data_IF_455106476773
#
_entry.id   IF_455106476773
#
_cell.length_a   1.000
_cell.length_b   1.000
_cell.length_c   1.000
_cell.angle_alpha   90.00
_cell.angle_beta   90.00
_cell.angle_gamma   90.00
#
_symmetry.space_group_name_H-M   'P 1'
#
loop_
_entity.id
_entity.type
_entity.pdbx_description
1 polymer ?
#
# COMPACT_ATOMS: atom_id res chain seq x y z
N UNK A 1 -47.34 3.44 27.87
CA UNK A 1 -46.05 3.98 28.13
C UNK A 1 -44.74 3.78 27.90
N UNK A 2 -44.54 4.83 26.83
CA UNK A 2 -43.00 4.56 26.14
C UNK A 2 -41.88 5.46 26.93
N UNK A 3 -40.63 4.42 26.65
CA UNK A 3 -39.46 4.81 27.58
C UNK A 3 -39.12 6.28 26.89
N UNK A 4 -38.40 6.80 27.78
CA UNK A 4 -37.03 8.10 27.74
C UNK A 4 -36.30 7.93 26.68
N UNK A 5 -36.37 8.78 25.67
CA UNK A 5 -35.11 8.84 24.78
C UNK A 5 -34.16 9.74 25.27
N UNK A 6 -33.15 9.14 25.88
CA UNK A 6 -31.42 9.99 26.83
C UNK A 6 -31.31 10.98 25.46
N UNK A 7 -31.59 12.01 25.65
CA UNK A 7 -31.45 13.47 24.83
C UNK A 7 -29.71 13.40 25.41
N UNK A 8 -28.77 13.17 24.09
CA UNK A 8 -27.52 13.82 24.01
C UNK A 8 -27.49 15.25 23.69
N UNK A 9 -26.82 15.78 24.40
CA UNK A 9 -26.70 17.82 24.64
C UNK A 9 -25.34 17.98 23.69
N UNK A 10 -25.04 18.81 22.89
CA UNK A 10 -23.97 19.11 22.35
C UNK A 10 -22.98 20.08 23.15
N UNK A 11 -22.05 19.50 23.62
CA UNK A 11 -21.21 20.68 24.86
C UNK A 11 -20.97 21.69 23.83
N UNK A 12 -21.18 22.97 24.22
CA UNK A 12 -20.34 24.14 24.42
C UNK A 12 -19.53 24.57 22.93
N UNK A 13 -19.77 25.74 22.54
CA UNK A 13 -19.27 26.43 21.39
C UNK A 13 -18.28 27.45 22.41
N UNK A 14 -16.81 27.32 21.30
CA UNK A 14 -15.63 28.54 22.12
C UNK A 14 -15.95 30.20 21.75
N UNK A 15 -15.98 30.68 22.76
CA UNK A 15 -16.37 31.97 21.94
C UNK A 15 -15.17 32.60 21.59
N UNK A 16 -15.21 32.99 20.28
CA UNK A 16 -14.09 33.98 19.98
C UNK A 16 -13.23 35.28 20.12
N UNK A 17 -11.89 34.77 21.17
CA UNK A 17 -11.89 35.83 21.91
C UNK A 17 -11.10 34.83 23.38
N UNK A 18 -11.00 34.37 23.34
CA UNK A 18 -10.24 32.91 24.69
C UNK A 18 -9.15 33.05 24.15
N UNK A 19 -8.10 32.98 25.03
CA UNK A 19 -6.51 32.97 24.68
C UNK A 19 -6.76 31.47 25.15
N UNK A 20 -5.92 30.79 24.23
CA UNK A 20 -6.12 29.13 24.38
C UNK A 20 -4.96 28.83 25.61
N UNK A 21 -5.19 28.37 26.88
CA UNK A 21 -4.18 28.22 27.89
C UNK A 21 -3.58 26.47 26.85
N UNK A 22 -2.39 26.64 26.10
CA UNK A 22 -1.49 25.48 25.43
C UNK A 22 -1.55 24.56 26.50
N UNK A 23 -0.89 25.11 28.04
CA UNK A 23 -0.01 23.83 28.67
C UNK A 23 -1.50 23.44 29.61
N UNK A 24 -2.46 23.94 29.97
CA UNK A 24 -3.47 23.67 30.50
C UNK A 24 -4.39 22.55 29.32
N UNK A 25 -4.12 22.57 27.76
CA UNK A 25 -4.97 21.72 27.05
C UNK A 25 -3.55 20.19 26.72
N UNK A 26 -2.50 20.74 27.25
CA UNK A 26 -1.34 19.72 26.63
C UNK A 26 -1.49 18.71 28.19
N UNK A 27 -1.76 19.34 29.31
CA UNK A 27 -2.28 18.55 30.64
C UNK A 27 -3.23 17.48 30.87
N UNK A 28 -4.10 18.40 30.06
CA UNK A 28 -5.68 17.43 29.73
C UNK A 28 -5.53 16.37 28.95
N UNK A 29 -4.42 16.20 27.57
CA UNK A 29 -4.26 15.85 26.39
C UNK A 29 -3.37 14.30 27.20
N UNK A 30 -2.73 14.91 28.23
CA UNK A 30 -1.64 13.76 28.83
C UNK A 30 -2.64 13.15 29.68
N UNK A 31 -3.33 13.49 30.41
CA UNK A 31 -4.16 12.72 31.37
C UNK A 31 -5.68 11.82 31.15
N UNK A 32 -5.83 12.28 29.71
CA UNK A 32 -6.68 11.31 28.96
C UNK A 32 -5.76 10.25 28.24
N UNK A 33 -4.79 10.23 27.82
CA UNK A 33 -3.59 9.74 27.23
C UNK A 33 -3.43 8.65 28.18
N UNK A 34 -3.14 9.25 29.47
CA UNK A 34 -2.77 8.26 30.75
C UNK A 34 -4.17 7.26 31.03
N UNK A 35 -5.53 7.67 31.12
CA UNK A 35 -6.56 7.16 31.11
C UNK A 35 -7.05 5.99 30.27
N UNK A 36 -6.53 6.97 29.04
CA UNK A 36 -6.74 5.72 27.95
C UNK A 36 -5.73 4.32 27.76
N UNK A 37 -4.53 4.82 28.44
CA UNK A 37 -3.57 3.88 28.28
C UNK A 37 -4.30 2.31 29.51
N UNK A 38 -4.96 2.90 30.28
CA UNK A 38 -6.22 1.58 31.00
C UNK A 38 -7.01 0.24 30.80
N UNK A 39 -6.95 0.92 29.18
CA UNK A 39 -7.97 0.26 28.72
C UNK A 39 -7.45 -0.90 27.19
N UNK A 40 -6.90 -1.70 27.45
CA UNK A 40 -6.32 -2.83 26.44
C UNK A 40 -7.50 -3.01 25.34
N UNK A 41 -7.47 -2.09 24.08
CA UNK A 41 -8.29 -2.76 23.02
C UNK A 41 -8.48 -4.08 22.87
N UNK A 42 -9.43 -4.90 23.12
CA UNK A 42 -9.91 -6.14 23.13
C UNK A 42 -9.39 -6.53 21.65
N UNK A 43 -8.00 -7.33 21.64
CA UNK A 43 -7.23 -7.52 20.62
C UNK A 43 -7.48 -9.05 19.85
N UNK A 44 -8.78 -8.82 19.19
CA UNK A 44 -9.76 -9.84 18.69
C UNK A 44 -9.16 -10.14 17.61
N UNK A 45 -7.76 -9.67 17.05
CA UNK A 45 -7.75 -9.91 15.42
C UNK A 45 -6.07 -11.04 15.28
N UNK A 46 -6.21 -11.81 16.45
CA UNK A 46 -4.40 -13.16 16.36
C UNK A 46 -5.53 -14.10 15.36
N UNK A 47 -4.49 -13.79 14.10
CA UNK A 47 -4.71 -14.82 13.12
C UNK A 47 -5.24 -15.73 12.83
N UNK A 48 -5.85 -16.65 12.75
CA UNK A 48 -6.51 -17.67 12.88
C UNK A 48 -6.03 -18.99 12.90
N UNK A 49 -4.78 -18.45 12.27
CA UNK A 49 -3.85 -19.86 12.16
C UNK A 49 -2.83 -19.82 13.53
N UNK A 50 -2.76 -18.64 14.24
CA UNK A 50 -2.65 -18.47 15.83
C UNK A 50 -3.04 -19.15 16.44
N UNK A 51 -4.23 -18.99 16.83
CA UNK A 51 -5.17 -19.37 17.65
C UNK A 51 -5.13 -21.40 17.39
N UNK A 52 -5.03 -21.54 16.46
CA UNK A 52 -5.19 -23.19 16.21
C UNK A 52 -3.78 -23.75 16.65
N UNK A 53 -2.41 -22.91 16.40
CA UNK A 53 -1.25 -23.77 16.45
C UNK A 53 -1.06 -23.50 18.49
N UNK A 54 -1.79 -22.81 18.79
CA UNK A 54 -1.85 -22.60 20.42
C UNK A 54 -2.74 -23.43 20.97
N UNK A 55 -3.99 -23.73 20.24
CA UNK A 55 -4.88 -25.12 20.99
C UNK A 55 -4.43 -26.22 20.54
N UNK A 56 -3.38 -26.91 19.70
CA UNK A 56 -2.48 -27.60 19.76
C UNK A 56 -1.91 -27.70 20.83
N UNK A 57 -0.59 -26.85 21.05
CA UNK A 57 -0.11 -26.71 22.02
C UNK A 57 -0.84 -27.19 23.06
N UNK A 58 -1.68 -26.27 23.47
CA UNK A 58 -2.25 -26.57 24.83
C UNK A 58 -3.07 -28.43 25.26
N UNK A 59 -3.09 -29.08 24.08
CA UNK A 59 -3.98 -30.16 24.07
C UNK A 59 -2.25 -31.57 23.94
N UNK A 60 -1.27 -30.99 23.45
CA UNK A 60 -0.05 -31.59 23.56
C UNK A 60 0.78 -31.54 24.90
N UNK A 61 0.70 -30.56 25.90
CA UNK A 61 1.71 -30.02 26.18
C UNK A 61 1.20 -30.52 27.92
N UNK A 62 0.47 -31.27 28.56
CA UNK A 62 0.09 -32.39 29.42
C UNK A 62 0.94 -33.37 29.71
N UNK A 63 2.05 -33.48 29.78
CA UNK A 63 2.61 -34.55 29.85
C UNK A 63 2.49 -35.40 31.01
N UNK A 64 2.00 -37.01 30.65
CA UNK A 64 1.34 -37.63 31.67
C UNK A 64 2.01 -39.14 31.85
N UNK A 65 2.16 -39.15 33.02
CA UNK A 65 3.13 -40.66 32.79
C UNK A 65 1.68 -42.01 32.88
N UNK A 66 0.38 -41.29 33.03
CA UNK A 66 -0.92 -42.13 33.31
C UNK A 66 -1.51 -41.95 31.94
N UNK A 67 -0.71 -43.09 30.72
CA UNK A 67 -1.24 -43.82 29.70
C UNK A 67 -2.32 -44.66 29.82
N UNK A 68 -3.62 -44.98 29.38
CA UNK A 68 -4.26 -45.74 29.59
C UNK A 68 -3.65 -46.99 29.29
N UNK A 69 -3.62 -48.37 30.00
CA UNK A 69 -3.51 -49.65 29.19
C UNK A 69 -4.12 -49.79 28.39
N UNK A 70 -4.04 -50.24 27.56
CA UNK A 70 -4.64 -51.10 26.37
C UNK A 70 -5.41 -52.47 26.81
N UNK A 71 -6.35 -52.90 26.58
CA UNK A 71 -6.69 -54.00 26.99
C UNK A 71 -6.47 -55.41 26.11
N UNK A 72 -5.44 -55.86 25.98
CA UNK A 72 -5.12 -57.21 25.47
C UNK A 72 -6.07 -58.44 26.13
N UNK A 73 -7.02 -58.78 25.11
CA UNK A 73 -7.56 -60.36 25.27
C UNK A 73 -6.84 -61.88 25.81
N UNK A 74 -6.77 -62.51 26.26
CA UNK A 74 -6.35 -63.88 26.27
C UNK A 74 -5.85 -63.94 27.64
N UNK A 75 -4.50 -65.00 27.41
CA UNK A 75 -3.82 -65.55 28.63
C UNK A 75 -2.68 -64.52 28.85
N UNK A 76 -2.12 -64.08 27.70
CA UNK A 76 -1.45 -62.56 27.54
C UNK A 76 -2.04 -61.53 28.39
N UNK A 77 -3.04 -61.36 28.38
CA UNK A 77 -3.37 -59.98 29.27
C UNK A 77 -3.82 -60.75 30.44
N UNK A 78 -4.17 -61.78 30.98
CA UNK A 78 -4.24 -61.95 32.60
C UNK A 78 -3.04 -61.69 33.21
N UNK A 79 -1.68 -62.10 32.95
CA UNK A 79 -0.64 -62.20 33.25
C UNK A 79 0.46 -60.63 33.65
N UNK A 80 0.11 -59.98 31.99
CA UNK A 80 0.57 -59.13 31.86
C UNK A 80 0.24 -57.61 32.12
N UNK A 81 -0.90 -57.76 32.67
CA UNK A 81 -1.70 -56.68 33.17
C UNK A 81 -1.53 -56.08 35.00
N UNK A 82 -1.61 -57.16 35.72
CA UNK A 82 -0.78 -57.10 37.59
C UNK A 82 0.54 -56.34 37.38
N UNK A 83 1.34 -56.94 36.39
CA UNK A 83 2.77 -56.91 36.14
C UNK A 83 3.56 -55.27 35.03
N UNK A 84 2.51 -55.14 34.53
CA UNK A 84 2.34 -53.82 34.30
C UNK A 84 2.04 -52.14 35.36
N UNK A 85 0.59 -53.33 36.00
CA UNK A 85 0.59 -52.19 37.15
C UNK A 85 1.50 -52.03 37.96
N UNK A 86 2.08 -53.13 38.32
CA UNK A 86 3.32 -52.85 39.71
C UNK A 86 4.49 -52.41 39.08
N UNK A 87 4.66 -52.87 37.80
CA UNK A 87 5.80 -52.14 37.05
C UNK A 87 5.43 -50.24 37.27
N UNK A 88 4.43 -50.21 37.22
CA UNK A 88 3.98 -48.60 36.69
C UNK A 88 3.75 -48.19 38.34
N UNK A 89 3.20 -48.53 39.29
CA UNK A 89 3.21 -48.12 40.49
C UNK A 89 4.85 -48.12 40.83
N UNK A 90 6.21 -48.64 40.95
CA UNK A 90 7.16 -47.88 41.23
C UNK A 90 7.88 -47.55 40.34
N UNK A 91 7.52 -47.11 39.07
CA UNK A 91 8.30 -45.83 38.62
C UNK A 91 8.03 -44.77 38.15
N UNK A 92 6.02 -44.63 39.06
CA UNK A 92 5.77 -43.52 39.01
C UNK A 92 6.43 -42.29 40.09
N UNK A 93 7.17 -42.93 41.18
CA UNK A 93 7.61 -42.38 41.85
C UNK A 93 8.93 -41.51 41.32
N UNK A 94 9.64 -41.86 39.75
CA UNK A 94 10.54 -41.78 39.17
C UNK A 94 9.90 -40.80 38.07
N UNK A 95 9.16 -40.70 37.64
CA UNK A 95 8.96 -40.57 36.50
C UNK A 95 8.14 -38.91 36.46
N UNK A 96 7.42 -39.10 37.57
CA UNK A 96 6.00 -38.33 38.12
C UNK A 96 7.05 -36.68 37.76
N UNK A 97 8.20 -36.63 39.35
CA UNK A 97 8.91 -35.83 39.21
C UNK A 97 9.62 -35.08 38.03
N UNK A 98 10.01 -35.87 36.86
CA UNK A 98 10.13 -35.33 35.53
C UNK A 98 9.18 -34.76 34.81
N UNK A 99 7.69 -35.30 34.71
CA UNK A 99 6.55 -35.03 33.92
C UNK A 99 6.29 -33.42 34.61
N UNK A 100 6.45 -33.23 35.86
CA UNK A 100 6.20 -32.55 36.36
C UNK A 100 6.68 -31.09 36.29
N UNK A 101 8.30 -31.21 36.31
CA UNK A 101 9.40 -30.45 35.93
C UNK A 101 9.31 -30.00 34.31
N UNK A 102 9.12 -31.22 33.27
CA UNK A 102 8.38 -30.65 32.08
C UNK A 102 7.01 -29.92 31.79
N UNK A 103 6.17 -30.45 32.45
CA UNK A 103 5.13 -29.29 32.81
C UNK A 103 5.04 -27.89 32.82
N UNK A 104 5.96 -27.33 33.82
CA UNK A 104 6.14 -26.40 34.30
C UNK A 104 7.23 -25.78 33.22
N UNK A 105 7.84 -26.06 33.02
CA UNK A 105 9.05 -25.70 31.39
C UNK A 105 8.17 -25.46 30.33
N UNK A 106 7.25 -26.57 30.07
CA UNK A 106 6.09 -25.95 29.23
C UNK A 106 5.30 -24.86 29.16
N UNK A 107 5.00 -24.72 30.54
CA UNK A 107 3.47 -23.34 30.76
C UNK A 107 4.40 -22.21 30.75
N UNK A 108 5.89 -22.21 31.52
CA UNK A 108 6.40 -20.82 31.28
C UNK A 108 6.83 -20.75 29.88
N UNK A 109 7.35 -21.55 28.82
CA UNK A 109 7.45 -21.24 27.13
C UNK A 109 6.63 -20.75 26.95
N UNK A 110 5.39 -21.61 27.00
CA UNK A 110 3.81 -21.09 26.32
C UNK A 110 3.60 -19.36 26.75
N UNK A 111 3.72 -18.87 28.25
CA UNK A 111 3.72 -17.40 28.34
C UNK A 111 4.82 -16.90 27.70
N UNK A 112 6.04 -17.16 28.16
CA UNK A 112 7.27 -16.04 27.11
C UNK A 112 6.54 -15.97 25.91
N UNK A 113 5.87 -17.16 24.97
CA UNK A 113 5.76 -16.51 24.03
C UNK A 113 4.40 -15.52 23.73
N UNK A 114 3.48 -15.51 24.63
CA UNK A 114 2.21 -15.06 24.72
C UNK A 114 2.69 -13.59 25.27
N UNK A 115 3.37 -13.18 25.67
CA UNK A 115 4.16 -11.82 26.26
C UNK A 115 5.11 -11.45 24.80
N UNK A 116 5.87 -12.34 23.99
CA UNK A 116 6.47 -11.76 23.05
C UNK A 116 5.71 -11.11 21.78
N UNK A 117 4.57 -12.21 21.77
CA UNK A 117 3.50 -11.98 20.60
C UNK A 117 2.84 -10.66 20.99
N UNK A 118 2.38 -10.47 22.13
CA UNK A 118 2.02 -9.32 22.81
C UNK A 118 2.80 -7.99 22.69
N UNK A 119 4.06 -8.01 22.91
CA UNK A 119 5.05 -7.11 23.14
C UNK A 119 5.24 -7.14 20.99
N UNK A 120 5.09 -7.61 20.37
CA UNK A 120 5.26 -7.73 18.75
C UNK A 120 3.78 -6.62 18.25
N UNK A 121 2.72 -6.97 18.91
CA UNK A 121 1.47 -6.62 18.00
C UNK A 121 1.24 -5.32 18.64
N UNK A 122 1.74 -4.91 19.99
CA UNK A 122 2.04 -3.49 20.41
C UNK A 122 2.94 -2.65 20.33
N UNK A 123 3.95 -3.24 19.49
CA UNK A 123 4.83 -2.44 18.78
C UNK A 123 4.59 -2.29 17.52
N UNK A 124 3.50 -3.15 16.43
CA UNK A 124 3.31 -3.28 14.95
C UNK A 124 1.78 -1.89 15.22
N UNK A 125 1.47 -1.96 16.38
CA UNK A 125 0.35 -0.93 16.44
C UNK A 125 1.21 0.65 16.41
N UNK A 126 1.99 0.39 17.31
CA UNK A 126 2.71 1.93 17.57
C UNK A 126 3.50 2.27 16.32
N UNK A 127 4.33 1.07 15.72
CA UNK A 127 4.61 1.78 14.26
C UNK A 127 3.49 1.93 13.28
N UNK A 128 2.24 1.38 13.00
CA UNK A 128 1.49 1.59 12.32
C UNK A 128 0.98 3.07 12.23
N UNK A 129 0.60 3.51 13.55
CA UNK A 129 0.12 4.97 14.24
C UNK A 129 1.65 5.97 14.08
N UNK A 130 2.43 5.81 14.32
CA UNK A 130 3.91 6.81 13.68
C UNK A 130 3.77 6.71 12.57
N UNK A 131 3.68 5.89 11.56
CA UNK A 131 3.44 6.31 10.43
C UNK A 131 2.08 6.96 9.61
N UNK A 132 1.09 6.88 10.62
CA UNK A 132 -0.26 7.36 10.59
C UNK A 132 0.46 9.04 10.65
N UNK A 133 0.89 9.29 11.82
CA UNK A 133 0.70 10.70 12.21
C UNK A 133 2.08 11.37 11.15
N UNK A 134 3.06 10.52 10.96
CA UNK A 134 4.39 11.19 9.74
C UNK A 134 3.67 11.58 8.69
N UNK A 135 2.39 10.61 7.89
CA UNK A 135 1.56 11.30 7.00
C UNK A 135 0.99 12.65 7.14
N UNK A 136 0.42 12.78 8.15
CA UNK A 136 -0.09 13.60 8.47
C UNK A 136 0.52 14.64 8.90
N UNK A 137 1.88 14.73 9.06
CA UNK A 137 2.62 15.88 9.00
C UNK A 137 3.39 16.38 7.87
N UNK A 138 3.84 15.33 6.87
CA UNK A 138 3.63 15.49 5.64
C UNK A 138 2.67 16.74 4.84
N UNK A 139 1.57 16.06 5.17
CA UNK A 139 0.35 16.76 3.92
C UNK A 139 0.16 18.32 5.06
N UNK A 140 0.17 18.28 6.07
CA UNK A 140 0.63 19.70 7.01
C UNK A 140 1.69 20.35 6.47
N UNK A 141 2.86 20.27 6.15
CA UNK A 141 3.91 20.67 5.35
C UNK A 141 3.66 21.10 4.22
N UNK A 142 2.96 20.15 3.03
CA UNK A 142 3.37 20.61 2.02
C UNK A 142 1.67 21.70 1.72
N UNK A 143 1.20 22.07 2.79
CA UNK A 143 -0.32 22.20 2.86
C UNK A 143 0.41 24.01 3.28
N UNK A 144 1.36 23.82 3.88
CA UNK A 144 2.48 25.42 4.80
C UNK A 144 2.93 26.03 3.32
N UNK A 145 4.07 24.78 2.73
CA UNK A 145 4.35 25.54 1.52
C UNK A 145 3.79 26.11 0.95
N UNK A 146 2.35 25.63 0.14
CA UNK A 146 1.69 26.38 -0.81
C UNK A 146 1.52 27.33 -0.51
N UNK A 147 0.99 27.61 1.41
CA UNK A 147 0.20 29.42 1.61
C UNK A 147 1.86 29.90 1.58
N UNK A 148 2.76 30.18 1.77
CA UNK A 148 4.19 30.69 1.84
C UNK A 148 4.10 31.36 0.66
N UNK A 149 3.98 30.23 -0.56
CA UNK A 149 4.51 30.74 -2.04
C UNK A 149 3.50 31.41 -2.93
N UNK A 150 2.87 33.06 -2.30
CA UNK A 150 1.36 33.39 -3.34
C UNK A 150 2.56 34.44 -4.20
N UNK A 151 2.42 33.51 -5.40
CA UNK A 151 2.56 34.14 -6.67
C UNK A 151 1.52 34.25 -7.30
N UNK A 152 0.95 35.47 -7.48
CA UNK A 152 -0.56 35.98 -8.03
C UNK A 152 0.00 35.56 -9.53
N UNK A 153 -0.73 34.61 -9.83
CA UNK A 153 -0.93 34.44 -11.67
C UNK A 153 -2.36 34.64 -11.99
N UNK A 154 -2.51 35.33 -13.07
CA UNK A 154 -3.18 36.12 -13.87
C UNK A 154 -4.49 34.91 -14.20
N UNK A 155 -6.15 34.45 -13.89
CA UNK A 155 -6.79 34.30 -14.00
C UNK A 155 -7.09 34.12 -15.67
N UNK A 156 -6.41 33.64 -16.32
CA UNK A 156 -7.39 33.48 -18.10
C UNK A 156 -7.30 31.08 -18.41
N UNK A 157 -8.17 31.25 -19.13
CA UNK A 157 -8.85 29.37 -18.92
C UNK A 157 -9.23 29.11 -18.03
N UNK A 158 -10.43 28.48 -17.71
CA UNK A 158 -11.22 27.67 -17.17
C UNK A 158 -10.93 26.47 -17.80
N UNK A 159 -10.01 25.45 -17.89
CA UNK A 159 -10.22 23.71 -18.46
C UNK A 159 -11.07 23.71 -17.04
N UNK A 160 -11.95 23.09 -17.19
CA UNK A 160 -12.80 21.99 -16.75
C UNK A 160 -11.81 20.97 -16.25
N UNK A 161 -11.30 21.27 -15.25
CA UNK A 161 -10.28 19.96 -14.36
C UNK A 161 -11.21 18.96 -13.55
N UNK A 162 -10.75 17.83 -13.91
CA UNK A 162 -11.35 16.73 -13.13
C UNK A 162 -11.29 16.81 -11.91
N UNK A 163 -10.04 17.61 -11.25
CA UNK A 163 -10.00 18.18 -9.57
C UNK A 163 -10.82 18.56 -9.15
N UNK A 164 -12.08 19.40 -10.02
CA UNK A 164 -13.18 19.65 -9.24
C UNK A 164 -14.29 19.08 -8.40
N UNK A 165 -14.44 17.77 -8.79
CA UNK A 165 -14.83 16.50 -7.70
C UNK A 165 -13.97 16.28 -7.02
N UNK A 166 -13.05 16.58 -6.04
CA UNK A 166 -12.12 16.44 -4.96
C UNK A 166 -11.57 17.47 -4.17
N UNK A 167 -12.44 17.59 -3.19
CA UNK A 167 -11.39 19.11 -2.53
C UNK A 167 -10.21 18.90 -1.67
N UNK A 168 -9.04 19.93 -2.16
CA UNK A 168 -7.85 19.88 -2.04
C UNK A 168 -6.94 18.50 -2.97
N UNK A 169 -7.20 18.11 -3.97
CA UNK A 169 -6.65 17.01 -4.88
C UNK A 169 -5.23 17.15 -4.95
N UNK A 170 -4.20 17.98 -4.35
CA UNK A 170 -2.82 17.97 -4.29
C UNK A 170 -2.34 17.28 -2.58
N UNK A 171 -3.43 17.44 -1.77
CA UNK A 171 -3.29 16.56 -0.22
C UNK A 171 -3.86 14.77 -0.24
N UNK A 172 -4.62 14.72 -1.44
CA UNK A 172 -5.69 14.09 -1.78
C UNK A 172 -4.48 13.00 -2.46
N UNK A 173 -3.67 13.47 -3.93
CA UNK A 173 -2.62 12.57 -4.27
C UNK A 173 -1.59 12.15 -3.71
N UNK A 174 -1.06 13.18 -2.93
CA UNK A 174 0.02 13.43 -2.03
C UNK A 174 -0.04 11.81 -1.35
N UNK A 175 -1.37 11.56 -0.67
CA UNK A 175 -1.71 10.74 0.21
C UNK A 175 -2.03 9.27 -0.38
N UNK A 176 -2.39 9.12 -1.33
CA UNK A 176 -2.58 7.74 -2.20
C UNK A 176 -1.17 7.53 -3.21
N UNK A 177 -0.55 8.44 -3.61
CA UNK A 177 0.57 8.05 -4.79
C UNK A 177 1.91 8.01 -3.25
N UNK A 178 1.73 8.79 -2.48
CA UNK A 178 2.91 8.29 -1.46
C UNK A 178 3.83 9.24 -1.24
N UNK A 179 5.01 9.17 -0.45
CA UNK A 179 5.93 10.38 -0.36
C UNK A 179 6.66 10.25 -1.64
N UNK A 180 7.64 11.63 -2.08
CA UNK A 180 8.15 11.67 -2.96
C UNK A 180 9.49 10.89 -3.22
N UNK A 181 9.71 10.63 -1.71
CA UNK A 181 10.86 9.69 -2.47
C UNK A 181 10.64 8.03 -2.52
N UNK A 182 9.63 8.24 -1.79
CA UNK A 182 8.88 6.75 -2.54
C UNK A 182 8.52 6.39 -4.05
N UNK A 183 7.65 7.64 -4.84
CA UNK A 183 7.43 7.99 -6.05
C UNK A 183 8.56 7.66 -6.67
N UNK A 184 9.75 8.41 -6.26
CA UNK A 184 11.41 8.30 -6.60
C UNK A 184 11.96 7.48 -7.27
N UNK A 185 11.47 6.64 -5.83
CA UNK A 185 12.46 5.39 -5.67
C UNK A 185 11.58 4.30 -6.86
N UNK A 186 10.23 4.36 -7.19
CA UNK A 186 9.49 3.52 -7.93
C UNK A 186 9.81 3.83 -9.86
N UNK A 187 9.89 5.46 -9.63
CA UNK A 187 9.95 6.07 -10.71
C UNK A 187 11.50 6.09 -11.70
N UNK A 188 12.63 4.97 -10.88
CA UNK A 188 13.63 5.24 -10.92
C UNK A 188 14.52 4.37 -12.00
N UNK A 189 13.38 3.18 -11.78
CA UNK A 189 13.71 2.29 -13.13
C UNK A 189 13.68 2.52 -14.70
N UNK A 190 12.52 3.77 -14.65
CA UNK A 190 12.90 4.15 -16.03
C UNK A 190 13.74 5.36 -16.84
N UNK A 191 14.62 5.86 -15.76
CA UNK A 191 15.95 7.03 -16.16
C UNK A 191 16.92 6.29 -17.29
N UNK A 192 16.49 5.19 -17.43
CA UNK A 192 17.69 4.40 -18.19
C UNK A 192 17.90 4.07 -19.42
N UNK A 193 16.13 4.28 -19.70
CA UNK A 193 15.07 4.23 -20.66
C UNK A 193 15.32 5.54 -21.09
N UNK A 194 15.21 6.03 -21.07
CA UNK A 194 15.30 7.84 -21.30
C UNK A 194 16.54 8.79 -21.60
N UNK A 195 17.75 7.66 -21.18
CA UNK A 195 19.14 8.45 -21.55
C UNK A 195 19.28 8.52 -22.66
N UNK A 196 19.10 8.87 -24.07
CA UNK A 196 19.03 8.99 -25.32
C UNK A 196 17.75 9.36 -25.71
N UNK A 197 16.79 9.86 -24.93
CA UNK A 197 15.69 10.25 -25.36
C UNK A 197 15.34 11.87 -25.24
N UNK A 198 16.13 12.48 -25.07
CA UNK A 198 16.03 13.61 -24.72
C UNK A 198 15.32 14.24 -25.93
N UNK A 199 14.77 15.66 -26.56
CA UNK A 199 14.21 16.03 -25.55
C UNK A 199 12.94 15.12 -24.82
N UNK A 200 12.92 15.19 -22.95
CA UNK A 200 11.42 14.21 -22.85
C UNK A 200 10.43 15.10 -22.33
N UNK A 201 9.20 14.41 -22.20
CA UNK A 201 8.09 15.16 -22.19
C UNK A 201 7.40 14.70 -20.77
N UNK A 202 7.49 14.82 -19.89
CA UNK A 202 6.37 14.25 -18.47
C UNK A 202 5.19 14.72 -18.37
N UNK A 203 3.99 13.89 -19.14
CA UNK A 203 2.50 14.17 -18.88
C UNK A 203 1.76 13.46 -17.57
N UNK A 204 1.20 14.83 -17.28
CA UNK A 204 0.70 14.32 -15.42
C UNK A 204 1.77 14.56 -14.86
N UNK A 205 3.08 15.23 -14.86
CA UNK A 205 4.00 15.23 -14.19
C UNK A 205 3.72 15.83 -12.23
N UNK A 206 3.03 15.96 -12.27
CA UNK A 206 2.66 16.08 -10.57
C UNK A 206 3.19 16.74 -9.57
N UNK A 207 4.67 16.37 -8.96
CA UNK A 207 5.31 17.16 -7.97
C UNK A 207 6.77 17.30 -8.92
N UNK A 208 6.79 16.36 -10.07
CA UNK A 208 7.91 16.51 -10.48
C UNK A 208 9.30 15.46 -10.29
N UNK A 209 8.49 14.47 -9.20
CA UNK A 209 9.23 13.29 -8.83
C UNK A 209 10.14 12.55 -10.37
N UNK A 210 9.64 12.40 -10.98
CA UNK A 210 11.00 11.92 -12.22
C UNK A 210 11.55 12.92 -12.95
N UNK A 211 10.85 14.08 -13.60
CA UNK A 211 12.13 15.21 -13.99
C UNK A 211 13.09 15.12 -12.86
N UNK A 212 12.87 15.51 -11.48
CA UNK A 212 14.31 15.69 -10.69
C UNK A 212 15.32 14.33 -11.11
N UNK A 213 14.74 13.44 -11.17
CA UNK A 213 15.41 11.68 -11.53
C UNK A 213 16.14 12.50 -12.79
N UNK A 214 15.56 12.51 -14.52
CA UNK A 214 15.83 12.91 -15.41
C UNK A 214 17.06 14.34 -15.70
N UNK A 215 16.58 15.09 -14.27
CA UNK A 215 17.86 16.22 -14.67
C UNK A 215 18.65 15.94 -13.93
N UNK A 216 19.00 15.05 -12.16
CA UNK A 216 19.88 14.62 -12.08
C UNK A 216 20.54 13.04 -12.73
N UNK A 217 19.79 12.83 -13.40
CA UNK A 217 21.05 11.90 -14.77
C UNK A 217 21.17 13.07 -15.84
N UNK A 218 20.91 14.18 -15.50
CA UNK A 218 21.58 14.91 -17.02
C UNK A 218 20.42 14.68 -18.33
N UNK A 219 19.47 14.97 -18.25
CA UNK A 219 18.58 14.61 -19.21
C UNK A 219 17.71 15.56 -19.21
N UNK A 220 17.88 16.02 -20.61
CA UNK A 220 16.98 17.24 -20.44
C UNK A 220 15.38 16.86 -20.65
N UNK A 221 14.42 17.73 -20.23
CA UNK A 221 13.16 17.48 -19.86
C UNK A 221 12.20 18.26 -19.11
N UNK A 222 11.03 17.96 -19.47
CA UNK A 222 10.23 19.00 -19.28
C UNK A 222 8.89 18.61 -18.89
N UNK A 223 8.09 19.56 -17.83
CA UNK A 223 6.81 18.57 -17.13
C UNK A 223 5.59 19.15 -17.26
N UNK A 224 4.54 18.84 -17.95
CA UNK A 224 3.20 19.15 -18.15
C UNK A 224 1.49 19.05 -16.71
N UNK A 225 1.27 19.25 -16.14
CA UNK A 225 0.02 19.41 -15.69
C UNK A 225 -0.38 20.10 -15.63
N UNK A 226 -1.70 19.63 -15.11
CA UNK A 226 -3.50 20.44 -15.49
C UNK A 226 -3.15 21.44 -13.75
N UNK A 227 -2.92 20.74 -12.40
CA UNK A 227 -3.30 20.98 -11.48
C UNK A 227 -1.42 22.17 -11.05
N UNK A 228 -2.40 23.55 -10.80
CA UNK A 228 -1.49 24.59 -10.75
C UNK A 228 -0.34 24.77 -9.09
N UNK A 229 -1.05 23.95 -8.20
CA UNK A 229 -0.62 23.57 -7.18
C UNK A 229 0.50 22.41 -6.92
N UNK A 230 0.07 21.55 -8.24
CA UNK A 230 1.43 20.51 -8.32
C UNK A 230 2.79 21.30 -8.99
N UNK A 231 2.19 22.38 -10.37
CA UNK A 231 3.03 22.60 -11.04
C UNK A 231 4.06 23.92 -9.93
N UNK A 232 3.41 24.79 -9.31
CA UNK A 232 3.61 25.24 -8.33
C UNK A 232 5.11 24.83 -7.83
N UNK A 233 4.56 23.92 -7.20
CA UNK A 233 5.64 22.76 -6.11
C UNK A 233 6.88 22.23 -6.96
N UNK A 234 6.07 21.70 -8.07
CA UNK A 234 7.73 21.37 -9.00
C UNK A 234 8.31 22.39 -9.70
N UNK A 235 7.61 23.49 -9.78
CA UNK A 235 8.63 24.70 -9.82
C UNK A 235 9.51 25.40 -8.89
N UNK A 236 9.07 25.66 -7.73
CA UNK A 236 9.46 25.43 -6.65
C UNK A 236 10.69 24.68 -6.11
N UNK A 237 11.02 23.32 -6.74
CA UNK A 237 12.13 22.34 -6.85
C UNK A 237 13.43 22.74 -8.35
N UNK A 238 12.84 24.00 -8.67
CA UNK A 238 13.77 24.43 -9.80
C UNK A 238 13.52 23.60 -11.57
N UNK A 239 12.54 22.64 -11.63
CA UNK A 239 11.65 21.83 -12.13
C UNK A 239 11.44 22.57 -13.54
N UNK A 240 11.89 22.33 -14.91
CA UNK A 240 10.93 23.09 -15.78
C UNK A 240 9.76 22.47 -15.96
N UNK A 241 8.59 23.30 -15.59
CA UNK A 241 6.92 22.61 -15.79
C UNK A 241 6.14 24.04 -16.23
N UNK A 242 4.89 23.59 -16.57
CA UNK A 242 4.15 24.71 -17.02
C UNK A 242 2.65 23.88 -16.99
N UNK A 243 1.70 24.64 -16.44
CA UNK A 243 0.36 24.09 -16.30
C UNK A 243 -0.19 24.06 -17.95
N UNK A 244 -0.54 23.21 -18.14
CA UNK A 244 -1.43 23.24 -19.17
C UNK A 244 -2.12 21.44 -19.46
N UNK A 245 -3.19 21.53 -19.86
CA UNK A 245 -3.96 20.19 -20.68
C UNK A 245 -2.72 19.54 -20.85
N UNK A 246 -2.83 17.88 -21.12
CA UNK A 246 -1.68 17.30 -21.59
C UNK A 246 -2.32 17.22 -23.28
N UNK A 247 -3.29 17.02 -23.92
CA UNK A 247 -3.59 17.15 -24.88
C UNK A 247 -3.25 18.55 -25.47
N UNK A 248 -3.65 19.50 -24.98
CA UNK A 248 -3.67 21.00 -25.47
C UNK A 248 -2.10 21.16 -25.89
N UNK A 249 -1.36 20.42 -24.69
CA UNK A 249 0.08 20.73 -25.00
C UNK A 249 1.00 20.24 -25.87
N UNK A 250 0.43 18.73 -25.99
CA UNK A 250 0.89 17.92 -27.34
C UNK A 250 0.15 18.39 -28.13
N UNK A 251 -0.51 18.97 -28.68
CA UNK A 251 -1.33 19.56 -29.99
C UNK A 251 -0.40 20.86 -30.47
N UNK A 252 -0.22 21.89 -29.63
CA UNK A 252 1.27 23.14 -29.68
C UNK A 252 2.34 22.24 -29.94
N UNK A 253 2.57 21.01 -29.97
CA UNK A 253 3.98 20.63 -29.90
C UNK A 253 4.71 20.46 -31.37
N UNK A 254 5.54 20.72 -31.65
CA UNK A 254 5.88 20.43 -33.50
C UNK A 254 6.29 18.91 -33.48
N UNK A 255 5.64 18.13 -34.39
CA UNK A 255 6.12 16.78 -34.64
C UNK A 255 7.50 16.23 -34.82
N UNK A 256 7.34 15.28 -34.54
CA UNK A 256 8.81 14.95 -34.16
C UNK A 256 10.19 15.47 -33.55
N UNK A 257 9.64 16.12 -32.42
CA UNK A 257 10.25 17.17 -32.28
C UNK A 257 10.96 16.18 -30.70
N UNK A 258 10.42 15.58 -29.85
CA UNK A 258 10.31 14.73 -28.58
C UNK A 258 11.23 13.63 -29.17
N UNK A 259 11.94 13.35 -27.66
CA UNK A 259 12.67 11.78 -28.10
C UNK A 259 12.05 10.75 -27.66
N UNK A 260 11.05 11.58 -26.09
CA UNK A 260 11.01 10.93 -25.16
C UNK A 260 9.17 11.32 -25.02
N UNK A 261 8.42 10.45 -24.25
CA UNK A 261 7.00 10.95 -23.34
C UNK A 261 7.12 10.01 -22.69
N UNK A 262 6.88 10.31 -21.20
CA UNK A 262 6.19 9.72 -19.97
C UNK A 262 4.90 10.02 -19.41
N UNK A 263 4.35 9.10 -18.92
CA UNK A 263 3.09 9.07 -17.91
C UNK A 263 2.50 8.34 -17.11
N UNK A 264 2.93 8.55 -16.12
CA UNK A 264 3.08 7.77 -14.88
C UNK A 264 1.23 7.96 -14.17
N UNK A 265 0.41 7.33 -14.08
CA UNK A 265 -0.47 7.38 -13.36
C UNK A 265 -1.47 8.42 -14.17
N UNK A 266 -1.51 8.25 -15.52
CA UNK A 266 -2.04 9.25 -16.11
C UNK A 266 -3.32 8.93 -17.00
N UNK A 267 -3.33 7.82 -17.52
CA UNK A 267 -3.88 7.22 -18.61
C UNK A 267 -4.98 7.04 -18.22
N UNK A 268 -5.36 6.45 -16.93
CA UNK A 268 -6.56 5.66 -16.10
C UNK A 268 -7.84 6.94 -15.88
N UNK A 269 -7.14 7.96 -15.88
CA UNK A 269 -8.53 9.38 -15.78
C UNK A 269 -8.42 9.62 -16.57
N UNK A 270 -8.21 9.33 -18.27
CA UNK A 270 -8.71 9.81 -19.83
C UNK A 270 -9.91 9.06 -19.60
N UNK A 271 -10.70 9.43 -20.74
CA UNK A 271 -11.87 9.16 -20.66
C UNK A 271 -11.42 8.34 -22.71
N UNK A 272 -12.02 7.47 -22.68
CA UNK A 272 -11.88 6.66 -23.88
C UNK A 272 -11.30 7.49 -25.68
N UNK A 273 -12.24 8.25 -25.54
CA UNK A 273 -11.85 9.47 -26.71
C UNK A 273 -9.96 10.28 -26.64
N UNK A 274 -9.87 10.86 -25.34
CA UNK A 274 -8.78 11.22 -24.92
C UNK A 274 -7.80 10.05 -24.79
N UNK A 275 -7.70 9.29 -24.29
CA UNK A 275 -6.93 8.12 -24.58
C UNK A 275 -6.38 8.00 -25.76
N UNK A 276 -6.95 7.79 -26.77
CA UNK A 276 -7.06 7.41 -28.41
C UNK A 276 -6.26 8.58 -28.51
N UNK A 277 -6.55 9.90 -28.33
CA UNK A 277 -5.91 11.06 -28.71
C UNK A 277 -4.74 11.49 -28.12
N UNK A 278 -4.88 11.00 -27.01
CA UNK A 278 -3.03 11.04 -25.84
C UNK A 278 -2.01 10.29 -26.99
N UNK A 279 -2.26 8.92 -27.58
CA UNK A 279 -1.71 7.98 -28.37
C UNK A 279 -1.59 8.44 -29.69
N UNK A 280 -2.42 8.79 -30.34
CA UNK A 280 -2.40 9.16 -31.66
C UNK A 280 -1.10 10.65 -31.77
N UNK A 281 -1.15 11.46 -30.68
CA UNK A 281 -0.55 12.74 -30.47
C UNK A 281 1.12 12.14 -30.05
N UNK A 282 0.89 11.56 -29.33
CA UNK A 282 2.45 10.88 -28.82
C UNK A 282 3.23 9.75 -29.81
N UNK A 283 2.47 9.60 -30.60
CA UNK A 283 2.93 8.91 -31.90
C UNK A 283 3.89 9.91 -33.00
N UNK A 284 2.73 10.93 -33.21
CA UNK A 284 3.26 12.47 -33.88
C UNK A 284 4.16 13.32 -33.33
N UNK A 285 4.40 13.46 -32.22
CA UNK A 285 5.05 14.30 -31.39
C UNK A 285 6.81 13.58 -31.42
N UNK A 286 6.47 12.01 -31.37
CA UNK A 286 8.23 11.16 -30.67
C UNK A 286 8.61 11.47 -32.32
N UNK A 287 9.81 11.98 -32.48
CA UNK A 287 11.03 11.60 -33.54
C UNK A 287 11.10 10.05 -33.81
N UNK A 288 11.42 9.63 -35.24
CA UNK A 288 11.65 8.39 -34.94
C UNK A 288 12.87 7.81 -34.09
N UNK A 289 12.42 6.18 -33.58
CA UNK A 289 12.94 5.31 -32.61
C UNK A 289 12.54 6.49 -30.97
N UNK A 290 12.07 7.32 -31.19
CA UNK A 290 11.07 7.81 -30.09
C UNK A 290 10.40 6.99 -28.86
N UNK A 291 10.39 6.94 -27.50
CA UNK A 291 10.32 6.15 -26.50
C UNK A 291 8.83 6.92 -25.80
N UNK A 292 7.71 6.10 -26.02
CA UNK A 292 6.45 6.16 -25.09
C UNK A 292 6.25 5.29 -23.88
N UNK A 293 6.16 5.74 -22.90
CA UNK A 293 6.24 5.21 -21.90
C UNK A 293 4.77 5.37 -20.90
N UNK A 294 3.68 4.73 -20.43
CA UNK A 294 2.68 5.01 -19.45
C UNK A 294 2.84 3.43 -18.77
N UNK A 295 2.63 4.38 -17.13
CA UNK A 295 2.93 3.25 -16.46
C UNK A 295 1.23 3.44 -15.57
N UNK A 296 0.12 2.32 -15.34
CA UNK A 296 -1.15 2.65 -15.04
C UNK A 296 -1.33 1.10 -13.57
N UNK A 297 -2.51 0.95 -12.96
CA UNK A 297 -2.73 0.65 -12.30
C UNK A 297 -2.89 -0.89 -12.96
N UNK A 298 -2.65 -2.09 -12.68
CA UNK A 298 -3.42 -3.40 -13.15
C UNK A 298 -4.46 -3.94 -12.86
N UNK A 299 -5.87 -4.02 -13.80
CA UNK A 299 -6.71 -4.40 -13.37
C UNK A 299 -6.87 -5.82 -13.03
N UNK A 300 -6.14 -6.75 -13.66
CA UNK A 300 -6.19 -8.16 -13.44
C UNK A 300 -5.62 -8.64 -12.18
N UNK A 301 -4.95 -7.98 -11.44
CA UNK A 301 -4.86 -7.84 -10.35
C UNK A 301 -6.11 -7.50 -8.93
N UNK A 302 -6.75 -8.29 -8.01
CA UNK A 302 -8.38 -7.85 -7.17
C UNK A 302 -7.32 -6.98 -5.99
N UNK A 303 -5.97 -7.43 -5.80
CA UNK A 303 -5.29 -6.30 -4.31
C UNK A 303 -5.82 -4.94 -5.28
N UNK A 304 -4.68 -4.79 -6.50
CA UNK A 304 -4.46 -3.17 -7.12
C UNK A 304 -6.22 -2.55 -7.63
N UNK A 305 -7.27 -3.33 -7.81
CA UNK A 305 -8.61 -2.84 -7.81
C UNK A 305 -9.06 -1.91 -6.63
N UNK A 306 -8.38 -2.66 -5.40
CA UNK A 306 -8.49 -1.33 -4.26
C UNK A 306 -8.16 0.31 -4.45
N UNK A 307 -6.95 0.07 -5.47
CA UNK A 307 -6.31 1.44 -5.64
C UNK A 307 -6.70 2.23 -6.54
N UNK A 308 -6.99 1.01 -7.53
CA UNK A 308 -8.33 2.06 -8.48
C UNK A 308 -9.20 2.77 -8.00
N UNK A 309 -10.10 1.95 -7.44
CA UNK A 309 -11.67 2.17 -6.58
C UNK A 309 -11.37 3.33 -5.52
N UNK A 310 -10.01 3.64 -5.03
CA UNK A 310 -10.25 4.50 -4.37
C UNK A 310 -9.82 6.35 -4.60
N UNK A 311 -9.61 6.01 -5.68
CA UNK A 311 -9.19 7.90 -6.42
C UNK A 311 -10.17 7.42 -7.47
N UNK A 312 -11.22 8.36 -7.06
CA UNK A 312 -12.49 9.03 -7.93
C UNK A 312 -12.43 9.76 -8.94
N UNK A 313 -11.79 10.20 -9.66
CA UNK A 313 -10.86 10.85 -10.86
C UNK A 313 -10.41 9.83 -11.73
N UNK A 314 -10.32 8.54 -11.31
CA UNK A 314 -10.42 7.18 -12.51
C UNK A 314 -11.66 7.29 -13.48
N UNK A 315 -11.64 7.06 -15.00
CA UNK A 315 -12.52 6.95 -16.23
C UNK A 315 -12.80 5.25 -15.65
N UNK A 316 -11.90 4.67 -16.03
CA UNK A 316 -12.07 3.19 -16.46
C UNK A 316 -10.76 2.27 -15.76
N UNK A 317 -10.89 1.31 -15.94
CA UNK A 317 -9.65 0.32 -15.94
C UNK A 317 -9.14 -0.16 -17.03
N UNK A 318 -7.94 0.39 -17.18
CA UNK A 318 -6.91 -0.52 -18.74
C UNK A 318 -6.91 -1.58 -18.42
N UNK A 319 -7.24 -2.45 -19.27
CA UNK A 319 -6.58 -4.49 -19.64
C UNK A 319 -5.56 -3.88 -20.00
N UNK A 320 -4.18 -4.13 -19.97
CA UNK A 320 -2.81 -4.12 -20.60
C UNK A 320 -3.10 -4.42 -22.48
N UNK A 321 -3.88 -5.28 -22.30
CA UNK A 321 -3.89 -6.28 -23.94
C UNK A 321 -4.53 -4.89 -24.76
N UNK A 322 -5.83 -3.73 -23.65
CA UNK A 322 -6.38 -3.03 -24.32
C UNK A 322 -5.37 -1.60 -24.82
N UNK A 323 -4.80 -1.25 -24.05
CA UNK A 323 -3.56 -0.36 -24.05
C UNK A 323 -2.48 -0.45 -25.03
N UNK A 324 -2.10 -1.71 -25.05
CA UNK A 324 -1.29 -2.15 -26.57
C UNK A 324 -2.05 -2.41 -27.85
N UNK A 325 -2.86 -2.90 -27.41
CA UNK A 325 -3.67 -2.59 -28.91
C UNK A 325 -3.68 -0.93 -29.13
N UNK A 326 -4.27 -0.39 -28.83
CA UNK A 326 -4.69 1.13 -29.10
C UNK A 326 -3.12 2.16 -29.43
N UNK A 327 -2.29 1.30 -28.90
CA UNK A 327 -0.67 1.97 -28.99
C UNK A 327 -0.50 1.67 -30.48
N UNK A 328 -0.76 0.02 -30.97
CA UNK A 328 -0.62 -0.25 -32.41
C UNK A 328 -1.38 0.85 -33.56
N UNK A 329 -2.46 0.61 -32.64
CA UNK A 329 -3.74 1.51 -33.58
C UNK A 329 -2.95 3.12 -34.01
N UNK A 330 -2.36 3.74 -32.81
CA UNK A 330 -1.83 4.98 -32.95
C UNK A 330 -0.64 4.86 -34.07
N UNK A 331 -0.07 4.02 -34.63
CA UNK A 331 0.95 3.71 -35.09
C UNK A 331 1.93 2.92 -34.39
N UNK A 332 2.40 2.86 -33.13
CA UNK A 332 3.61 2.69 -32.92
C UNK A 332 4.03 1.31 -33.33
N UNK A 333 5.38 0.76 -33.73
CA UNK A 333 5.72 -0.22 -34.18
C UNK A 333 5.32 -1.76 -33.30
N UNK A 334 6.61 -0.91 -32.11
CA UNK A 334 6.65 -1.54 -31.13
C UNK A 334 5.85 -1.05 -29.49
N UNK A 335 5.42 -2.05 -29.22
CA UNK A 335 4.34 -1.86 -28.17
C UNK A 335 4.44 -3.26 -26.95
N UNK A 336 4.76 -3.11 -25.85
CA UNK A 336 5.09 -4.07 -25.19
C UNK A 336 4.60 -3.72 -23.25
N UNK A 337 4.35 -4.42 -23.22
CA UNK A 337 3.67 -4.95 -20.97
C UNK A 337 5.01 -5.19 -20.82
N UNK A 338 5.20 -4.25 -19.66
CA UNK A 338 5.89 -4.89 -18.47
C UNK A 338 5.02 -4.64 -17.15
N UNK A 339 4.79 -5.48 -16.40
CA UNK A 339 4.45 -5.68 -15.02
C UNK A 339 5.24 -5.04 -13.66
N UNK A 340 4.80 -4.71 -13.50
CA UNK A 340 5.71 -3.91 -12.10
C UNK A 340 4.77 -4.12 -10.59
N UNK A 341 5.81 -3.50 -9.62
CA UNK A 341 5.88 -3.90 -8.61
C UNK A 341 4.65 -4.67 -7.53
N UNK A 342 5.41 -5.98 -7.48
CA UNK A 342 4.96 -7.04 -7.37
C UNK A 342 4.64 -7.05 -5.32
N UNK A 343 3.24 -7.48 -5.45
CA UNK A 343 3.13 -7.10 -3.67
C UNK A 343 3.87 -8.11 -2.40
N UNK A 344 4.36 -7.51 -1.66
CA UNK A 344 4.93 -8.19 -0.36
C UNK A 344 3.83 -9.60 0.12
N UNK A 345 2.75 -9.42 0.42
CA UNK A 345 1.68 -10.15 0.28
C UNK A 345 1.44 -11.57 -0.72
N UNK A 346 1.81 -13.09 -0.05
CA UNK A 346 1.65 -14.04 -0.78
C UNK A 346 1.35 -14.63 0.21
N UNK A 347 0.47 -16.01 -0.31
CA UNK A 347 0.34 -17.22 0.71
C UNK A 347 1.26 -18.21 0.20
N UNK A 348 2.09 -18.83 1.70
CA UNK A 348 2.97 -19.77 1.82
C UNK A 348 2.50 -20.65 1.09
N UNK A 349 3.48 -21.67 0.34
CA UNK A 349 3.39 -23.03 -0.52
C UNK A 349 3.47 -24.06 0.25
N UNK A 350 2.99 -24.67 0.45
CA UNK A 350 2.49 -25.91 1.61
C UNK A 350 3.70 -26.83 0.67
N UNK A 351 4.77 -28.08 1.56
CA UNK A 351 5.32 -29.24 0.72
C UNK A 351 4.10 -30.11 -0.31
N UNK A 352 3.01 -30.13 -0.08
CA UNK A 352 2.13 -30.98 -0.87
C UNK A 352 2.14 -30.12 -2.53
N UNK A 353 2.15 -30.89 -3.43
CA UNK A 353 2.38 -30.66 -4.79
C UNK A 353 1.08 -30.22 -5.00
N UNK A 354 -0.10 -30.67 -4.47
CA UNK A 354 -1.53 -30.47 -5.47
C UNK A 354 -1.86 -29.42 -4.97
N UNK A 355 -1.61 -29.13 -3.42
CA UNK A 355 -2.12 -28.10 -2.34
C UNK A 355 -0.84 -26.97 -3.40
N UNK A 356 0.40 -26.61 -3.09
CA UNK A 356 1.40 -25.86 -3.79
C UNK A 356 1.06 -25.12 -5.28
N UNK A 357 0.36 -25.78 -6.06
CA UNK A 357 0.16 -26.01 -7.63
C UNK A 357 -0.96 -25.31 -7.11
N UNK A 358 -1.85 -25.30 -6.65
CA UNK A 358 -3.45 -24.39 -6.36
C UNK A 358 -3.04 -23.10 -5.64
N UNK A 359 -2.00 -22.70 -4.42
CA UNK A 359 -1.50 -21.69 -4.04
C UNK A 359 -0.79 -21.03 -4.62
N UNK A 360 -0.06 -21.67 -5.52
CA UNK A 360 0.98 -20.45 -6.62
C UNK A 360 -0.53 -19.84 -7.75
N UNK A 361 -1.40 -20.56 -7.75
CA UNK A 361 -2.40 -20.30 -8.83
C UNK A 361 -3.37 -19.29 -8.05
N UNK A 362 -3.11 -19.40 -6.78
CA UNK A 362 -4.18 -18.34 -5.64
C UNK A 362 -3.21 -16.94 -5.94
N UNK A 363 -2.08 -17.03 -5.42
CA UNK A 363 -1.07 -16.23 -5.76
C UNK A 363 -1.13 -15.34 -6.83
N UNK A 364 -1.11 -15.60 -8.16
CA UNK A 364 -0.86 -15.43 -9.25
C UNK A 364 -2.56 -14.59 -9.32
N UNK A 365 -3.75 -15.13 -9.08
CA UNK A 365 -4.68 -14.43 -9.31
C UNK A 365 -5.09 -13.28 -8.02
N UNK A 366 -4.44 -13.31 -7.07
CA UNK A 366 -5.45 -12.57 -5.79
C UNK A 366 -3.64 -11.37 -5.52
N UNK A 367 -2.38 -12.26 -5.98
CA UNK A 367 -1.25 -11.18 -5.34
C UNK A 367 -0.63 -11.07 -6.79
N UNK A 368 -1.19 -10.35 -7.77
CA UNK A 368 -0.43 -10.24 -8.80
C UNK A 368 -0.03 -8.79 -9.05
N UNK A 369 1.04 -8.66 -9.77
CA UNK A 369 1.52 -7.72 -10.03
C UNK A 369 0.73 -6.10 -10.00
N UNK A 370 0.65 -4.75 -9.07
CA UNK A 370 0.07 -3.94 -8.75
C UNK A 370 -0.07 -3.23 -10.03
N UNK A 371 1.02 -2.66 -10.40
CA UNK A 371 0.85 -1.94 -11.79
C UNK A 371 1.49 -2.54 -13.18
N UNK A 372 1.37 -1.57 -14.31
CA UNK A 372 1.75 -2.24 -15.23
C UNK A 372 2.31 -0.70 -16.44
N UNK A 373 3.81 -0.88 -17.11
CA UNK A 373 3.91 -0.36 -17.88
C UNK A 373 3.61 -0.57 -19.41
N UNK A 374 3.25 0.72 -20.51
CA UNK A 374 3.15 0.28 -21.55
C UNK A 374 4.49 0.88 -22.03
N UNK A 375 5.29 0.45 -22.86
CA UNK A 375 6.48 0.86 -23.63
C UNK A 375 6.48 0.67 -24.96
N UNK A 376 6.35 1.64 -25.51
CA UNK A 376 5.64 1.72 -27.48
C UNK A 376 7.30 2.74 -28.13
N UNK A 377 7.50 2.28 -29.19
CA UNK A 377 8.50 3.07 -30.15
C UNK A 377 7.61 3.16 -30.94
N UNK A 378 7.77 4.27 -31.46
CA UNK A 378 7.62 4.69 -32.99
C UNK A 378 8.59 4.38 -33.78
#
# INVERSE_FOLDING_TARGET
MPGEADKITPSAGISPGEEVDVKALFERLQEEVRKGAGGAPDGSGRPAARIGVRAQAERLWPVSAERPIERQSGLKGAIGRPIKLVLRRLMRWYVEPLAAEQRAFNDASLKLIDDLYEQTDVATAAREEAERALRELEERLLRLERRGGSVSVPATVAAQSTAASVPDYFAFESRMRGSTEQVRARQRRYVDDFRGAAPVLDVGCGRGEFLALLRDAGVEARGVDAEADMVAFAAGEGLDVGQADALVYLEGTEDGSLGGIFAAQVVEHLPPAALRRLLELAYSKLRDDGLFVAETINPLSPLALRNYFADLTHSQPLVPETLELLARQAGFAEAEITFLNEPAERLEEPADHVVAANVRRLNELLFGPLDYALYARK
#
